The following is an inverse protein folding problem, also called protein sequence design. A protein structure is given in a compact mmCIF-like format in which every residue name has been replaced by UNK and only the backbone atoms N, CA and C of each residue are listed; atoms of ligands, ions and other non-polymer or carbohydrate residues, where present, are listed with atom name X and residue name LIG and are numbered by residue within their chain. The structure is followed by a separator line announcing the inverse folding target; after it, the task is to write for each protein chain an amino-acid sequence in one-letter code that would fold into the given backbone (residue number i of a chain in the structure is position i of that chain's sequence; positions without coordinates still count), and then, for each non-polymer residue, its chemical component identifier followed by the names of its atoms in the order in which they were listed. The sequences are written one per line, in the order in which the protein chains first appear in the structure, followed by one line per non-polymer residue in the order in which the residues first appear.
data_IF_483936309973
#
_entry.id   IF_483936309973
#
_cell.length_a   1.000
_cell.length_b   1.000
_cell.length_c   1.000
_cell.angle_alpha   90.00
_cell.angle_beta   90.00
_cell.angle_gamma   90.00
#
_symmetry.space_group_name_H-M   'P 1'
#
loop_
_entity.id
_entity.type
_entity.pdbx_description
1 polymer ?
#
# COMPACT_ATOMS: atom_id res chain seq x y z
N UNK A 1 -27.53 11.32 -1.27
CA UNK A 1 -28.02 10.67 -1.21
C UNK A 1 -29.44 10.41 -1.40
N UNK A 2 -30.65 9.87 -1.96
CA UNK A 2 -32.09 10.44 -2.26
C UNK A 2 -32.96 9.38 -1.35
N UNK A 3 -33.80 9.90 -0.57
CA UNK A 3 -34.64 9.07 0.25
C UNK A 3 -35.81 8.43 -0.57
N UNK A 4 -36.05 9.40 -1.72
CA UNK A 4 -37.11 8.19 -2.11
C UNK A 4 -36.18 7.60 -3.83
N UNK A 5 -37.29 6.44 -4.25
CA UNK A 5 -36.70 6.30 -4.93
C UNK A 5 -37.01 6.66 -6.66
N UNK A 6 -36.58 5.99 -7.70
CA UNK A 6 -36.87 6.36 -9.41
C UNK A 6 -37.82 6.81 -9.34
N UNK A 7 -38.98 6.32 -8.73
CA UNK A 7 -40.75 6.59 -9.09
C UNK A 7 -41.17 8.26 -7.78
N UNK A 8 -40.31 8.74 -6.91
CA UNK A 8 -40.20 9.67 -6.48
C UNK A 8 -41.11 9.25 -4.55
N UNK A 9 -41.16 7.67 -4.20
CA UNK A 9 -41.92 7.38 -3.45
C UNK A 9 -40.94 7.35 -2.28
N UNK A 10 -41.37 7.51 -1.07
CA UNK A 10 -40.16 7.13 0.55
C UNK A 10 -39.69 5.69 0.10
N UNK A 11 -38.03 5.35 -0.33
CA UNK A 11 -37.72 4.17 0.02
C UNK A 11 -36.60 4.26 1.10
N UNK A 12 -36.77 4.02 2.59
CA UNK A 12 -36.15 4.01 3.53
C UNK A 12 -35.05 2.89 4.00
N UNK A 13 -35.66 1.76 3.10
CA UNK A 13 -34.80 0.56 3.32
C UNK A 13 -33.58 0.41 2.46
N UNK A 14 -33.65 0.69 1.05
CA UNK A 14 -32.50 1.36 0.66
C UNK A 14 -31.33 2.39 0.90
N UNK A 15 -32.01 3.47 1.50
CA UNK A 15 -31.77 4.28 1.82
C UNK A 15 -30.71 4.41 3.00
N UNK A 16 -31.32 3.71 4.21
CA UNK A 16 -30.67 2.97 5.35
C UNK A 16 -29.33 2.05 5.19
N UNK A 17 -29.66 1.14 4.17
CA UNK A 17 -28.81 -0.12 3.76
C UNK A 17 -27.92 0.65 3.14
N UNK A 18 -27.86 1.76 2.07
CA UNK A 18 -26.89 2.11 1.72
C UNK A 18 -26.14 3.41 2.67
N UNK A 19 -26.97 3.91 3.62
CA UNK A 19 -25.91 4.27 4.55
C UNK A 19 -24.85 3.95 5.51
N UNK A 20 -25.75 2.47 5.76
CA UNK A 20 -24.94 1.70 6.78
C UNK A 20 -23.70 1.04 5.86
N UNK A 21 -23.75 0.95 4.72
CA UNK A 21 -22.45 0.09 3.80
C UNK A 21 -21.25 1.36 3.75
N UNK A 22 -20.47 0.44 4.85
CA UNK A 22 -19.03 1.43 4.73
C UNK A 22 -18.45 1.22 3.51
N UNK A 23 -17.75 2.39 2.92
CA UNK A 23 -16.89 2.44 2.09
C UNK A 23 -16.13 1.88 2.09
N UNK A 24 -15.77 0.51 0.75
CA UNK A 24 -14.40 0.24 0.53
C UNK A 24 -13.24 0.64 0.41
N UNK A 25 -12.37 0.67 1.51
CA UNK A 25 -10.69 1.42 0.86
C UNK A 25 -9.75 0.02 0.83
N UNK A 26 -9.65 -0.10 -0.67
CA UNK A 26 -8.12 -1.01 -1.16
C UNK A 26 -7.01 -0.73 -0.16
N UNK A 27 -6.51 -1.90 0.27
CA UNK A 27 -5.35 -2.21 1.03
C UNK A 27 -4.11 -2.01 0.03
N UNK A 28 -3.31 -1.23 0.21
CA UNK A 28 -1.90 -0.87 -0.90
C UNK A 28 -0.95 -1.02 0.23
N UNK A 29 0.00 -2.06 -0.73
CA UNK A 29 1.25 -2.16 -0.31
C UNK A 29 2.64 -1.08 -1.20
N UNK A 30 3.03 -0.35 0.07
CA UNK A 30 4.20 0.55 -0.01
C UNK A 30 5.73 -0.09 -0.14
N UNK A 31 6.01 -0.24 -1.33
CA UNK A 31 6.96 -0.55 -1.62
C UNK A 31 8.11 0.64 -1.77
N UNK A 32 8.67 1.08 -0.89
CA UNK A 32 10.29 2.22 -1.28
C UNK A 32 11.41 1.31 -0.09
N UNK A 33 12.61 2.43 -0.32
CA UNK A 33 13.68 2.25 -0.01
C UNK A 33 14.04 2.36 1.20
N UNK A 34 14.48 1.47 2.79
CA UNK A 34 14.70 1.64 3.52
C UNK A 34 16.05 1.73 4.01
N UNK A 35 16.42 0.98 3.33
CA UNK A 35 18.34 1.22 3.28
C UNK A 35 19.04 2.29 3.07
N UNK A 36 20.12 2.44 3.25
CA UNK A 36 20.81 3.99 3.02
C UNK A 36 20.79 4.74 4.40
N UNK A 37 19.96 6.24 3.84
CA UNK A 37 19.67 6.83 4.78
C UNK A 37 18.32 6.93 5.48
N UNK A 38 18.22 5.70 6.10
CA UNK A 38 16.86 5.03 7.30
C UNK A 38 16.21 6.25 7.40
N UNK A 39 16.57 7.05 8.44
CA UNK A 39 16.04 8.52 8.84
C UNK A 39 15.09 9.27 7.89
N UNK A 40 15.61 9.60 6.43
CA UNK A 40 15.05 10.03 5.55
C UNK A 40 14.27 9.21 5.03
N UNK A 41 14.42 7.55 5.03
CA UNK A 41 13.64 6.70 4.17
C UNK A 41 12.11 6.55 4.97
N UNK A 42 12.23 6.46 6.33
CA UNK A 42 11.23 6.56 7.00
C UNK A 42 10.31 7.81 7.26
N UNK A 43 10.89 9.08 6.96
CA UNK A 43 9.85 10.01 6.93
C UNK A 43 9.38 9.74 5.17
N UNK A 44 10.03 9.78 4.69
CA UNK A 44 9.49 9.24 2.95
C UNK A 44 8.84 8.59 3.14
N UNK A 45 8.37 7.26 3.72
CA UNK A 45 7.34 6.06 3.66
C UNK A 45 6.16 6.47 4.35
N UNK A 46 6.38 7.30 5.83
CA UNK A 46 5.34 7.83 5.87
C UNK A 46 4.19 8.99 5.62
N UNK A 47 5.05 9.63 4.55
CA UNK A 47 4.77 10.70 3.38
C UNK A 47 3.86 10.05 2.37
N UNK A 48 4.60 8.99 2.09
CA UNK A 48 3.81 8.25 0.93
C UNK A 48 2.16 7.30 1.97
N UNK A 49 2.28 7.12 2.76
CA UNK A 49 1.12 6.13 3.14
C UNK A 49 0.47 7.44 3.70
N UNK A 50 0.83 8.29 4.36
CA UNK A 50 -0.39 9.74 3.92
C UNK A 50 -0.93 10.15 2.80
N UNK A 51 -0.20 9.95 1.43
CA UNK A 51 -0.91 10.20 0.53
C UNK A 51 -1.49 9.23 0.02
N UNK A 52 -1.47 7.38 0.54
CA UNK A 52 -2.59 6.89 0.14
C UNK A 52 -3.67 6.98 0.77
N UNK A 53 -3.70 7.80 2.04
CA UNK A 53 -4.55 7.71 2.65
C UNK A 53 -6.12 8.65 2.77
N UNK A 54 -5.04 9.68 2.31
CA UNK A 54 -5.47 10.71 1.02
C UNK A 54 -6.44 10.65 -0.02
N UNK A 55 -5.77 9.42 -0.44
CA UNK A 55 -6.71 8.55 -1.56
C UNK A 55 -7.72 7.27 -1.42
N UNK A 56 -8.28 7.29 -0.17
CA UNK A 56 -9.01 6.63 0.68
C UNK A 56 -8.70 5.09 0.23
N UNK A 57 -6.63 5.37 0.56
CA UNK A 57 -6.42 3.05 0.72
C UNK A 57 -5.78 3.13 2.23
N UNK A 58 -6.16 1.88 2.05
CA UNK A 58 -5.12 1.60 4.12
C UNK A 58 -3.96 1.16 3.03
N UNK A 59 -3.06 2.22 3.85
CA UNK A 59 -1.61 2.00 3.41
C UNK A 59 -1.16 0.71 4.60
N UNK A 60 0.04 -0.35 3.64
CA UNK A 60 1.03 -1.03 3.92
C UNK A 60 2.06 -0.64 3.62
N UNK A 61 2.91 -0.68 4.79
CA UNK A 61 4.63 -0.18 4.92
C UNK A 61 5.70 -1.50 5.70
N UNK A 62 5.41 -2.78 5.63
CA UNK A 62 5.92 -3.22 6.74
C UNK A 62 7.42 -3.04 6.92
N UNK A 63 7.99 -2.60 5.92
CA UNK A 63 9.43 -1.35 6.71
C UNK A 63 9.13 -0.63 7.56
N UNK A 64 8.35 0.29 7.73
CA UNK A 64 8.00 1.02 9.06
C UNK A 64 7.13 0.19 10.55
N UNK A 65 6.86 -1.23 10.13
CA UNK A 65 5.96 -1.80 11.54
C UNK A 65 7.36 -2.63 11.71
N UNK A 66 7.94 -3.67 11.16
CA UNK A 66 8.98 -4.80 11.84
C UNK A 66 9.52 -4.52 12.48
N UNK A 67 10.57 -3.53 11.97
CA UNK A 67 11.98 -2.87 12.86
C UNK A 67 11.33 -2.06 14.31
N UNK A 68 10.32 -1.95 14.48
CA UNK A 68 9.90 -1.47 15.68
C UNK A 68 10.02 -2.34 16.92
N UNK A 69 10.31 -4.02 16.65
CA UNK A 69 10.36 -4.93 17.58
C UNK A 69 10.98 -6.19 16.99
N UNK A 70 11.53 -6.21 15.66
CA UNK A 70 12.70 -7.30 15.32
C UNK A 70 14.24 -6.33 14.81
N UNK A 71 14.65 -7.13 15.08
CA UNK A 71 16.32 -6.63 14.64
C UNK A 71 16.61 -7.37 13.16
N UNK A 72 16.59 -5.94 12.53
CA UNK A 72 16.95 -6.12 11.05
C UNK A 72 18.50 -6.53 10.67
N UNK A 73 19.27 -6.85 12.27
CA UNK A 73 20.64 -6.52 12.11
C UNK A 73 20.80 -7.98 12.59
N UNK A 74 19.74 -8.63 12.55
CA UNK A 74 20.20 -10.33 13.03
C UNK A 74 19.25 -10.90 11.86
N UNK A 75 20.10 -11.70 10.89
CA UNK A 75 19.65 -12.64 9.67
C UNK A 75 18.44 -12.92 10.06
N UNK A 76 18.25 -14.27 10.84
CA UNK A 76 17.01 -15.12 11.01
C UNK A 76 15.54 -14.19 10.98
N UNK A 77 15.74 -12.76 12.12
CA UNK A 77 14.90 -12.09 12.29
C UNK A 77 14.62 -11.45 11.11
N UNK A 78 15.63 -10.86 10.24
CA UNK A 78 15.66 -10.02 8.84
C UNK A 78 14.87 -10.93 8.00
N UNK A 79 15.38 -12.42 7.79
CA UNK A 79 14.56 -13.59 6.92
C UNK A 79 13.03 -13.69 7.36
N UNK A 80 13.16 -13.86 8.37
CA UNK A 80 11.49 -13.61 8.92
C UNK A 80 10.70 -12.85 8.60
N UNK A 81 10.99 -11.54 9.10
CA UNK A 81 10.44 -10.03 8.65
C UNK A 81 10.14 -9.75 6.83
N UNK A 82 11.11 -10.37 6.03
CA UNK A 82 11.02 -9.96 4.73
C UNK A 82 9.83 -11.48 4.69
N UNK A 83 10.17 -12.34 4.55
CA UNK A 83 8.90 -13.45 4.63
C UNK A 83 7.65 -13.05 4.66
N UNK A 84 7.14 -12.47 6.00
CA UNK A 84 5.96 -12.08 6.56
C UNK A 84 5.45 -11.00 5.89
N UNK A 85 6.57 -9.71 5.48
CA UNK A 85 5.82 -8.63 4.40
C UNK A 85 5.54 -9.15 3.33
N UNK A 86 6.05 -10.44 2.42
CA UNK A 86 5.77 -10.87 1.27
C UNK A 86 4.24 -11.80 1.41
N UNK A 87 4.16 -12.08 2.25
CA UNK A 87 2.33 -12.59 3.19
C UNK A 87 1.64 -11.96 3.25
N UNK A 88 1.94 -10.52 3.61
CA UNK A 88 1.34 -9.28 3.53
C UNK A 88 0.57 -9.14 2.22
N UNK A 89 1.66 -8.67 1.31
CA UNK A 89 1.52 -8.15 0.03
C UNK A 89 0.42 -9.28 -0.63
N UNK A 90 0.09 -10.77 -0.46
CA UNK A 90 -0.20 -11.48 -0.86
C UNK A 90 -1.31 -11.06 -0.34
N UNK A 91 -1.99 -10.26 0.83
CA UNK A 91 -3.08 -9.53 0.99
C UNK A 91 -3.88 -8.59 0.72
N UNK A 92 -2.96 -7.83 -0.15
CA UNK A 92 -3.06 -6.77 -0.46
C UNK A 92 -3.77 -6.55 -2.17
N UNK A 93 -4.82 -5.12 -2.61
CA UNK A 93 -5.15 -4.95 -4.26
C UNK A 93 -4.11 -4.91 -4.82
N UNK A 94 -3.29 -3.79 -4.21
CA UNK A 94 -1.97 -3.06 -5.24
C UNK A 94 -0.96 -3.15 -4.64
N UNK A 95 0.16 -2.57 -5.59
CA UNK A 95 1.30 -2.21 -5.18
C UNK A 95 2.14 -1.31 -5.54
N UNK A 96 2.42 -0.46 -4.45
CA UNK A 96 2.72 1.13 -4.86
C UNK A 96 4.35 1.04 -4.42
N UNK A 97 4.93 1.66 -5.58
CA UNK A 97 6.36 1.57 -5.68
C UNK A 97 7.35 3.03 -5.88
N UNK A 98 7.77 3.59 -5.01
CA UNK A 98 8.42 4.44 -4.64
C UNK A 98 10.04 4.94 -4.47
N UNK A 99 10.20 4.71 -5.87
CA UNK A 99 12.12 5.05 -5.95
C UNK A 99 12.54 5.47 -7.56
N UNK A 100 13.11 6.11 -7.70
CA UNK A 100 14.30 6.42 -8.56
C UNK A 100 14.97 5.04 -9.36
N UNK A 101 14.73 4.10 -8.51
CA UNK A 101 15.94 2.92 -8.36
C UNK A 101 15.62 1.62 -7.69
N UNK A 102 14.87 0.69 -8.52
CA UNK A 102 14.76 -0.16 -7.62
C UNK A 102 15.86 -1.35 -7.34
N UNK A 103 15.83 -1.09 -5.79
CA UNK A 103 16.35 -2.07 -4.73
C UNK A 103 16.01 -3.88 -4.57
N UNK A 104 17.54 -4.62 -4.43
CA UNK A 104 17.17 -6.22 -4.37
C UNK A 104 16.19 -6.12 -3.40
N UNK A 105 15.73 -5.50 -2.47
CA UNK A 105 14.58 -5.77 -1.51
C UNK A 105 12.88 -5.79 -2.00
N UNK A 106 12.88 -4.40 -3.06
CA UNK A 106 12.17 -3.66 -3.89
C UNK A 106 11.82 -4.71 -4.87
N UNK A 107 12.99 -5.35 -5.28
CA UNK A 107 12.67 -6.16 -6.84
C UNK A 107 11.74 -7.58 -6.44
N UNK A 108 11.93 -8.05 -5.25
CA UNK A 108 11.54 -9.57 -4.66
C UNK A 108 9.94 -9.25 -4.09
N UNK A 109 9.68 -7.84 -4.06
CA UNK A 109 8.01 -7.81 -3.74
C UNK A 109 7.72 -7.28 -4.99
N UNK A 110 8.13 -6.54 -6.24
CA UNK A 110 8.15 -6.66 -7.37
C UNK A 110 7.55 -7.47 -8.03
N UNK A 111 8.30 -8.76 -8.04
CA UNK A 111 8.43 -10.08 -8.48
C UNK A 111 6.94 -10.75 -8.40
N UNK A 112 7.31 -10.70 -7.21
CA UNK A 112 6.01 -11.56 -6.55
C UNK A 112 4.55 -10.66 -6.86
N UNK A 113 4.75 -9.37 -6.33
CA UNK A 113 3.35 -8.67 -7.03
C UNK A 113 3.21 -8.96 -8.51
N UNK A 114 4.00 -9.16 -9.62
CA UNK A 114 3.67 -9.20 -10.96
C UNK A 114 3.23 -10.83 -11.40
N UNK A 115 3.82 -11.88 -10.71
CA UNK A 115 3.29 -13.83 -10.42
C UNK A 115 1.94 -13.09 -9.77
N UNK A 116 1.80 -12.73 -9.17
CA UNK A 116 -0.31 -12.61 -8.84
C UNK A 116 -0.68 -11.83 -9.91
N UNK A 117 -0.29 -11.23 -10.96
CA UNK A 117 -1.62 -10.62 -11.58
C UNK A 117 -1.78 -9.00 -10.79
N UNK A 118 -0.79 -8.66 -9.70
CA UNK A 118 -1.33 -7.52 -8.90
C UNK A 118 -0.97 -6.18 -9.61
N UNK A 119 -1.99 -5.00 -9.83
CA UNK A 119 -2.06 -4.19 -10.21
C UNK A 119 -0.91 -3.04 -9.37
N UNK A 120 0.43 -2.10 -10.20
CA UNK A 120 1.86 -2.22 -9.95
C UNK A 120 1.77 -0.57 -10.58
N UNK A 121 1.53 0.35 -9.61
CA UNK A 121 1.62 2.19 -9.63
C UNK A 121 3.03 2.28 -9.18
N UNK A 122 3.67 3.11 -10.35
CA UNK A 122 5.32 3.70 -10.00
C UNK A 122 4.66 5.14 -9.50
N UNK A 123 5.46 5.63 -8.92
CA UNK A 123 5.31 7.02 -8.16
C UNK A 123 6.96 7.76 -8.31
N UNK A 124 7.10 8.92 -8.55
CA UNK A 124 8.45 9.47 -8.21
C UNK A 124 8.51 10.01 -6.58
N UNK A 125 9.34 10.98 -6.62
CA UNK A 125 10.16 10.91 -5.30
C UNK A 125 8.97 12.52 -4.80
N UNK A 126 8.43 12.80 -5.64
CA UNK A 126 7.11 14.10 -5.32
C UNK A 126 5.42 13.25 -5.05
N UNK A 127 5.45 12.00 -5.30
CA UNK A 127 4.08 10.97 -5.39
C UNK A 127 3.45 11.41 -6.58
N UNK A 128 3.90 11.70 -7.66
CA UNK A 128 3.10 12.15 -8.84
C UNK A 128 3.31 10.49 -9.41
N UNK A 129 2.33 9.71 -9.90
CA UNK A 129 2.66 9.04 -11.06
C UNK A 129 2.91 8.81 -11.69
N UNK A 130 4.41 7.68 -12.48
CA UNK A 130 5.03 7.63 -13.55
C UNK A 130 4.49 6.70 -14.31
N UNK A 131 4.96 6.20 -15.38
CA UNK A 131 5.06 5.04 -16.33
C UNK A 131 6.05 4.33 -15.28
N UNK A 132 6.30 2.73 -15.77
CA UNK A 132 6.91 2.04 -15.17
C UNK A 132 8.53 2.66 -15.11
N UNK A 133 9.22 2.50 -14.24
CA UNK A 133 10.29 2.88 -13.98
C UNK A 133 11.60 1.86 -14.88
N UNK A 134 11.56 1.96 -15.95
CA UNK A 134 12.79 1.60 -17.38
C UNK A 134 13.86 1.58 -16.44
N UNK A 135 14.51 0.11 -16.10
CA UNK A 135 15.89 -0.05 -15.48
C UNK A 135 16.79 0.55 -16.66
#
# INVERSE_FOLDING_TARGET
MDWRNSEGYPDPTPYEALKAVRVYHPIVYICSPFAGDIKRNIERARGYCRLAVSQGYIPLAPHLHYPQFMDDGDPAQRKLGLWFALILLAKCDELWVFSERISSGMSAEITKAERRGMPIRYFDSKGEEVGKCTI
#
